data_IF_373439475778
#
_entry.id   IF_373439475778
#
_cell.length_a   1.000
_cell.length_b   1.000
_cell.length_c   1.000
_cell.angle_alpha   90.00
_cell.angle_beta   90.00
_cell.angle_gamma   90.00
#
_symmetry.space_group_name_H-M   'P 1'
#
loop_
_entity.id
_entity.type
_entity.pdbx_description
1 polymer ?
#
# COMPACT_ATOMS: atom_id res chain seq x y z
N UNK A 1 13.58 -4.38 -2.91
CA UNK A 1 12.38 -5.89 -2.37
C UNK A 1 11.55 -6.46 -3.56
N UNK A 2 10.83 -5.07 -4.12
CA UNK A 2 10.09 -5.55 -5.79
C UNK A 2 11.24 -6.46 -6.46
N UNK A 3 12.23 -6.29 -6.61
CA UNK A 3 13.26 -6.70 -7.61
C UNK A 3 13.26 -8.10 -7.26
N UNK A 4 13.44 -8.74 -5.92
CA UNK A 4 13.45 -10.28 -5.45
C UNK A 4 12.12 -11.02 -6.09
N UNK A 5 11.26 -10.87 -5.70
CA UNK A 5 10.02 -11.20 -5.51
C UNK A 5 9.58 -11.20 -7.26
N UNK A 6 10.11 -10.45 -7.98
CA UNK A 6 9.77 -10.66 -9.85
C UNK A 6 10.45 -11.83 -10.73
N UNK A 7 12.08 -12.02 -9.96
CA UNK A 7 13.19 -13.03 -10.31
C UNK A 7 12.81 -14.31 -9.25
N UNK A 8 12.59 -14.84 -8.48
CA UNK A 8 12.33 -15.69 -7.66
C UNK A 8 11.05 -16.42 -7.90
N UNK A 9 10.70 -17.41 -8.06
CA UNK A 9 9.09 -17.87 -8.13
C UNK A 9 8.45 -18.32 -6.97
N UNK A 10 7.95 -17.27 -6.04
CA UNK A 10 7.19 -17.29 -5.32
C UNK A 10 5.86 -18.08 -5.40
N UNK A 11 5.91 -18.69 -6.73
CA UNK A 11 4.47 -19.57 -7.13
C UNK A 11 4.33 -20.52 -5.83
N UNK A 12 5.80 -21.27 -5.36
CA UNK A 12 5.76 -22.48 -4.44
C UNK A 12 5.32 -21.84 -2.96
N UNK A 13 5.82 -20.77 -2.54
CA UNK A 13 5.79 -20.34 -1.64
C UNK A 13 4.70 -18.92 -1.18
N UNK A 14 3.45 -19.09 -1.15
CA UNK A 14 2.36 -18.19 -0.94
C UNK A 14 2.51 -17.92 0.23
N UNK A 15 2.91 -17.91 1.35
CA UNK A 15 3.48 -17.60 2.76
C UNK A 15 4.51 -16.66 3.16
N UNK A 16 5.37 -16.66 2.27
CA UNK A 16 6.72 -15.85 1.87
C UNK A 16 6.11 -14.70 1.31
N UNK A 17 6.05 -14.76 0.35
CA UNK A 17 5.51 -13.29 -0.88
C UNK A 17 4.40 -12.85 0.08
N UNK A 18 3.32 -13.47 0.73
CA UNK A 18 2.47 -12.19 2.11
C UNK A 18 3.16 -11.52 2.75
N UNK A 19 3.85 -12.56 3.27
CA UNK A 19 4.50 -11.96 4.51
C UNK A 19 5.59 -10.68 4.10
N UNK A 20 6.01 -10.77 2.81
CA UNK A 20 6.88 -10.07 1.98
C UNK A 20 6.09 -8.34 1.85
N UNK A 21 4.59 -8.75 1.38
CA UNK A 21 3.87 -8.19 0.94
C UNK A 21 3.30 -6.84 2.21
N UNK A 22 3.03 -7.65 3.60
CA UNK A 22 2.72 -7.33 4.79
C UNK A 22 3.88 -6.18 5.34
N UNK A 23 4.88 -7.08 4.81
CA UNK A 23 6.15 -5.63 5.15
C UNK A 23 6.52 -4.66 4.57
N UNK A 24 6.06 -4.75 3.40
CA UNK A 24 6.61 -3.49 1.95
C UNK A 24 5.49 -2.71 2.14
N UNK A 25 3.62 -3.38 2.49
CA UNK A 25 2.51 -2.22 2.78
C UNK A 25 3.16 -1.26 4.56
N UNK A 26 3.70 -1.85 5.58
CA UNK A 26 4.13 -1.34 6.39
C UNK A 26 4.67 -0.38 6.37
N UNK A 27 6.47 -0.59 5.99
CA UNK A 27 7.09 0.24 5.16
C UNK A 27 6.47 1.85 4.36
N UNK A 28 5.79 1.38 3.57
CA UNK A 28 4.79 2.55 2.59
C UNK A 28 3.86 3.30 3.64
N UNK A 29 3.21 2.89 4.68
CA UNK A 29 2.40 3.09 5.69
C UNK A 29 3.53 4.68 6.49
N UNK A 30 4.22 3.89 6.54
CA UNK A 30 5.75 4.96 7.33
C UNK A 30 6.06 5.82 6.88
N UNK A 31 6.52 5.49 5.58
CA UNK A 31 6.81 6.53 4.78
C UNK A 31 5.64 7.66 4.89
N UNK A 32 3.90 7.49 4.08
CA UNK A 32 3.09 8.11 4.22
C UNK A 32 3.08 9.08 5.15
N UNK A 33 3.30 8.43 6.40
CA UNK A 33 3.14 9.26 7.84
C UNK A 33 4.73 10.06 7.56
N UNK A 34 5.74 9.56 7.55
CA UNK A 34 7.23 10.95 7.72
C UNK A 34 7.07 11.78 6.91
N UNK A 35 6.41 11.94 5.72
CA UNK A 35 5.91 13.07 4.42
C UNK A 35 5.16 13.85 5.40
N UNK A 36 3.98 13.84 6.17
CA UNK A 36 3.32 14.45 6.58
C UNK A 36 3.76 15.28 7.93
N UNK A 37 4.43 14.43 8.38
CA UNK A 37 5.57 14.74 10.07
C UNK A 37 6.64 15.48 8.80
N UNK A 38 7.30 15.55 8.39
CA UNK A 38 8.27 16.43 7.23
C UNK A 38 7.41 17.92 7.06
N UNK A 39 6.45 17.62 6.45
CA UNK A 39 5.50 19.09 6.15
C UNK A 39 5.17 19.77 6.80
N UNK A 40 4.83 19.07 8.34
CA UNK A 40 4.33 19.62 9.41
C UNK A 40 5.93 20.66 9.90
N UNK A 41 6.96 19.96 10.10
CA UNK A 41 7.91 20.69 10.66
C UNK A 41 8.61 21.87 9.83
N UNK A 42 8.71 21.24 8.40
CA UNK A 42 8.88 22.11 7.25
C UNK A 42 7.89 23.89 7.42
N UNK A 43 6.88 23.55 8.09
CA UNK A 43 5.98 24.86 8.07
C UNK A 43 6.38 25.46 9.41
N UNK A 44 7.19 25.53 10.36
CA UNK A 44 7.47 25.86 11.36
C UNK A 44 9.17 26.39 11.62
N UNK A 45 9.78 25.02 10.35
CA UNK A 45 11.25 25.45 10.18
C UNK A 45 11.52 25.07 8.38
N UNK A 46 12.14 26.27 7.64
CA UNK A 46 12.07 26.38 6.42
C UNK A 46 13.75 25.59 6.30
N UNK A 47 14.16 25.84 7.30
CA UNK A 47 15.56 25.08 7.25
C UNK A 47 16.02 23.31 7.53
N UNK A 48 14.89 22.99 7.60
CA UNK A 48 14.70 21.63 7.97
C UNK A 48 15.04 20.80 6.51
N UNK A 49 16.11 19.77 7.15
CA UNK A 49 16.50 18.73 5.72
C UNK A 49 16.50 17.76 5.94
N UNK A 50 16.12 17.08 7.20
CA UNK A 50 16.75 15.97 7.56
C UNK A 50 15.89 14.64 7.38
N UNK A 51 14.96 14.49 6.23
CA UNK A 51 13.27 14.14 5.61
C UNK A 51 14.27 12.51 5.78
N UNK A 52 14.81 12.24 5.57
CA UNK A 52 15.60 10.67 5.64
C UNK A 52 15.46 10.14 7.00
N UNK A 53 15.79 11.05 8.17
CA UNK A 53 15.93 10.77 9.58
C UNK A 53 14.43 10.74 10.18
N UNK A 54 13.22 11.01 9.59
CA UNK A 54 12.23 10.87 9.68
C UNK A 54 11.76 9.41 9.46
N UNK A 55 12.06 8.91 8.21
CA UNK A 55 11.31 7.80 7.87
C UNK A 55 12.52 6.55 8.52
N UNK A 56 13.39 6.95 8.41
CA UNK A 56 14.48 5.55 9.22
C UNK A 56 14.09 5.51 10.53
N UNK A 57 14.11 7.10 11.32
CA UNK A 57 13.48 7.37 12.44
C UNK A 57 12.32 6.02 12.64
N UNK A 58 11.19 6.38 12.16
CA UNK A 58 9.67 5.51 12.25
C UNK A 58 10.03 3.90 12.16
N UNK A 59 11.17 3.63 10.93
CA UNK A 59 11.10 1.97 10.59
C UNK A 59 12.24 1.43 11.76
N UNK A 60 13.40 2.34 12.31
CA UNK A 60 13.72 1.70 13.07
C UNK A 60 12.94 1.32 14.53
N UNK A 61 12.35 2.49 15.17
CA UNK A 61 11.92 2.67 16.18
C UNK A 61 10.44 1.40 16.58
N UNK A 62 9.86 1.20 14.73
CA UNK A 62 8.78 0.36 15.14
C UNK A 62 8.77 -0.75 14.52
N UNK A 63 10.22 -1.09 14.10
CA UNK A 63 10.95 -2.44 13.78
C UNK A 63 10.30 -3.51 14.23
N UNK A 64 10.66 -4.02 15.93
CA UNK A 64 9.78 -5.12 16.34
C UNK A 64 7.89 -4.97 16.93
N UNK A 65 7.57 -3.97 17.11
CA UNK A 65 5.93 -3.36 17.21
C UNK A 65 5.26 -3.81 15.48
N UNK A 66 6.12 -3.77 14.39
CA UNK A 66 5.80 -4.14 13.74
C UNK A 66 6.29 -5.06 12.43
N UNK A 67 7.31 -5.80 12.93
CA UNK A 67 7.71 -6.81 12.77
C UNK A 67 8.31 -6.70 11.28
N UNK A 68 9.12 -6.14 11.33
CA UNK A 68 9.81 -5.60 9.99
C UNK A 68 11.17 -5.96 10.00
N UNK A 69 11.50 -7.56 9.78
CA UNK A 69 12.08 -8.38 9.91
C UNK A 69 13.36 -7.76 9.08
N UNK A 70 13.86 -6.72 7.57
CA UNK A 70 14.43 -6.67 6.73
C UNK A 70 14.69 -5.15 6.99
N UNK A 71 14.39 -4.49 8.10
CA UNK A 71 14.68 -2.97 8.91
C UNK A 71 15.71 -2.95 9.37
N UNK A 72 16.89 -2.48 9.37
CA UNK A 72 17.74 -2.07 10.43
C UNK A 72 17.24 -1.55 11.68
N UNK A 73 18.45 -2.68 12.74
CA UNK A 73 17.81 -2.73 14.03
C UNK A 73 17.79 -1.29 15.06
N UNK A 74 19.03 -0.54 14.37
CA UNK A 74 19.13 0.86 14.85
C UNK A 74 19.26 1.66 13.89
N UNK A 75 19.68 2.90 14.53
CA UNK A 75 19.76 4.69 13.51
C UNK A 75 20.67 5.32 15.06
N UNK A 76 22.04 5.64 13.90
CA UNK A 76 22.89 6.53 14.85
C UNK A 76 22.50 7.89 14.86
N UNK A 77 21.61 8.44 14.02
CA UNK A 77 21.19 9.92 13.79
C UNK A 77 20.18 9.88 14.42
N UNK A 78 19.27 8.77 14.87
CA UNK A 78 17.74 9.28 15.41
C UNK A 78 17.62 10.43 16.14
N UNK A 79 18.38 10.97 16.80
CA UNK A 79 17.95 12.79 17.43
C UNK A 79 17.64 13.61 16.63
N UNK A 80 18.03 13.42 15.22
CA UNK A 80 17.73 14.16 14.07
C UNK A 80 16.28 14.06 13.45
N UNK A 81 15.65 12.91 13.90
CA UNK A 81 14.11 12.73 13.36
C UNK A 81 13.20 13.66 13.49
N UNK A 82 13.25 14.31 15.05
CA UNK A 82 12.38 15.18 15.38
C UNK A 82 10.86 14.30 15.89
N UNK A 83 11.14 13.11 15.86
CA UNK A 83 10.33 12.29 16.42
C UNK A 83 10.15 12.16 17.95
N UNK A 84 8.47 12.36 18.31
CA UNK A 84 8.32 11.96 20.14
C UNK A 84 8.26 11.10 19.96
N UNK A 85 7.89 10.37 20.95
CA UNK A 85 7.45 8.83 21.68
C UNK A 85 5.66 8.95 21.08
N UNK A 86 5.07 9.69 21.00
CA UNK A 86 3.85 10.46 20.91
C UNK A 86 3.27 9.88 19.28
N UNK A 87 4.19 10.41 18.33
CA UNK A 87 4.72 9.95 17.07
C UNK A 87 4.78 9.00 16.92
N UNK A 88 5.93 8.13 17.49
CA UNK A 88 5.78 6.76 17.00
C UNK A 88 4.61 6.25 17.73
N UNK A 89 4.45 6.26 18.69
CA UNK A 89 2.73 5.22 19.19
C UNK A 89 1.92 5.70 18.04
N UNK A 90 1.66 6.71 17.57
CA UNK A 90 0.36 7.52 16.66
C UNK A 90 1.15 6.54 15.62
N UNK A 91 2.09 6.55 14.85
CA UNK A 91 2.73 5.84 13.59
C UNK A 91 2.28 4.46 13.94
N UNK A 92 2.37 3.43 15.14
CA UNK A 92 2.00 2.05 14.81
C UNK A 92 1.13 1.96 14.99
N UNK A 93 -0.28 2.71 15.66
CA UNK A 93 -1.67 2.40 15.76
C UNK A 93 -2.38 2.85 14.11
N UNK A 94 -1.55 3.73 13.48
CA UNK A 94 -2.04 3.75 12.54
C UNK A 94 -1.67 2.88 11.35
N UNK A 95 -0.72 2.11 11.29
CA UNK A 95 -0.28 1.15 10.43
C UNK A 95 -1.33 -0.16 10.68
N UNK A 96 -1.53 -0.56 11.89
CA UNK A 96 -1.66 -1.31 12.58
C UNK A 96 -3.79 -1.69 11.80
N UNK A 97 -4.00 -0.21 12.16
CA UNK A 97 -5.38 -0.37 11.50
C UNK A 97 -5.56 0.24 10.51
N UNK A 98 -4.68 0.63 9.38
CA UNK A 98 -4.17 0.48 7.83
C UNK A 98 -4.08 -1.25 7.61
N UNK A 99 -3.29 -1.85 7.85
CA UNK A 99 -3.09 -3.09 7.45
C UNK A 99 -4.90 -3.60 7.96
N UNK A 100 -5.35 -4.13 9.00
CA UNK A 100 -6.43 -4.61 8.98
C UNK A 100 -6.82 -4.39 7.94
N UNK A 101 -7.35 -3.27 7.65
CA UNK A 101 -8.49 -2.65 6.45
C UNK A 101 -8.82 -2.57 5.62
N UNK A 102 -6.97 -2.93 5.07
CA UNK A 102 -6.42 -2.18 3.08
C UNK A 102 -6.09 -3.26 2.76
N UNK A 103 -5.20 -3.98 3.44
CA UNK A 103 -4.14 -5.04 2.99
C UNK A 103 -4.24 -5.79 1.88
N UNK A 104 -5.62 -6.59 2.13
CA UNK A 104 -6.07 -7.08 0.73
C UNK A 104 -6.35 -6.25 -0.48
N UNK A 105 -6.99 -5.24 -0.21
CA UNK A 105 -6.89 -4.15 -1.61
C UNK A 105 -5.67 -3.24 -2.14
N UNK A 106 -4.87 -3.59 -1.05
CA UNK A 106 -3.59 -2.92 -1.83
C UNK A 106 -2.51 -4.29 -2.35
N UNK A 107 -2.69 -5.48 -1.57
CA UNK A 107 -2.02 -6.73 -2.35
C UNK A 107 -2.66 -7.15 -3.85
N UNK A 108 -3.69 -7.10 -3.64
CA UNK A 108 -4.25 -6.48 -5.52
C UNK A 108 -3.78 -5.65 -6.49
N UNK A 109 -3.49 -4.65 -6.09
CA UNK A 109 -2.62 -3.35 -6.53
C UNK A 109 -1.29 -3.60 -6.62
N UNK A 110 -0.68 -4.85 -5.90
CA UNK A 110 0.99 -4.99 -6.22
C UNK A 110 1.51 -5.60 -7.01
N UNK A 111 1.82 -5.03 -7.98
CA UNK A 111 2.35 -5.61 -9.37
C UNK A 111 3.27 -7.03 -8.72
N UNK A 112 3.75 -7.11 -7.98
CA UNK A 112 5.14 -8.75 -7.57
C UNK A 112 3.88 -9.56 -7.72
N UNK A 113 2.69 -9.14 -6.24
CA UNK A 113 1.40 -10.38 -6.62
C UNK A 113 0.43 -10.61 -7.73
N UNK A 114 0.27 -9.83 -9.01
CA UNK A 114 0.09 -9.90 -10.20
C UNK A 114 0.58 -10.47 -10.77
N UNK A 115 1.82 -10.48 -10.77
CA UNK A 115 3.06 -11.07 -11.50
C UNK A 115 2.67 -12.63 -11.17
N UNK A 116 2.73 -12.65 -9.79
CA UNK A 116 2.45 -14.41 -9.13
C UNK A 116 1.14 -14.99 -9.74
N UNK A 117 0.10 -13.98 -9.49
CA UNK A 117 -1.35 -14.18 -10.53
C UNK A 117 -1.18 -15.10 -11.70
N UNK A 118 -0.35 -13.94 -12.29
CA UNK A 118 -0.08 -14.33 -13.96
C UNK A 118 0.72 -16.03 -14.32
N UNK A 119 1.49 -16.08 -13.10
CA UNK A 119 1.85 -17.31 -13.61
C UNK A 119 1.41 -18.76 -13.20
N UNK A 120 0.50 -18.21 -12.08
CA UNK A 120 -0.22 -19.79 -11.42
C UNK A 120 -1.49 -19.74 -12.42
N UNK A 121 -1.98 -18.34 -12.99
CA UNK A 121 -3.65 -18.54 -14.39
C UNK A 121 -3.14 -17.59 -15.33
N UNK A 122 -2.16 -18.12 -16.62
CA UNK A 122 -1.92 -16.43 -17.50
C UNK A 122 -3.05 -16.35 -17.63
N UNK A 123 -4.22 -17.43 -18.05
CA UNK A 123 -5.37 -17.13 -19.13
C UNK A 123 -6.56 -16.50 -18.53
N UNK A 124 -6.72 -16.38 -17.00
CA UNK A 124 -7.16 -15.15 -16.31
C UNK A 124 -6.62 -14.29 -16.23
N UNK A 125 -5.30 -14.43 -16.29
CA UNK A 125 -4.51 -12.62 -16.11
C UNK A 125 -4.63 -12.06 -17.04
N UNK A 126 -4.68 -12.40 -18.48
CA UNK A 126 -5.08 -11.83 -19.66
C UNK A 126 -6.56 -11.50 -20.01
N UNK A 127 -6.88 -12.09 -19.17
CA UNK A 127 -8.86 -11.27 -19.17
C UNK A 127 -9.05 -10.12 -18.41
N UNK A 128 -8.09 -10.53 -17.04
CA UNK A 128 -8.32 -9.19 -16.27
C UNK A 128 -7.65 -8.07 -16.80
N UNK A 129 -6.77 -8.29 -17.58
CA UNK A 129 -6.18 -7.27 -17.90
C UNK A 129 -6.46 -6.34 -19.17
N UNK A 130 -7.12 -7.27 -19.95
CA UNK A 130 -8.60 -6.91 -21.22
C UNK A 130 -9.08 -5.87 -20.33
N UNK A 131 -10.10 -6.52 -19.17
CA UNK A 131 -11.34 -5.71 -18.35
C UNK A 131 -10.67 -4.26 -17.75
N UNK A 132 -9.43 -4.53 -16.93
CA UNK A 132 -8.98 -3.47 -16.86
C UNK A 132 -8.26 -2.22 -17.64
N UNK A 133 -7.99 -2.34 -19.21
CA UNK A 133 -7.60 -1.80 -20.10
C UNK A 133 -9.06 -0.81 -20.47
N UNK A 134 -10.17 -1.79 -20.73
CA UNK A 134 -11.58 -1.60 -21.35
C UNK A 134 -11.86 -0.72 -20.56
N UNK A 135 -12.10 -0.86 -18.80
CA UNK A 135 -12.46 0.08 -17.59
C UNK A 135 -12.07 1.46 -18.14
N UNK A 136 -10.61 1.78 -18.51
CA UNK A 136 -10.18 3.20 -18.31
C UNK A 136 -11.10 4.11 -19.62
N UNK A 137 -11.68 3.90 -20.47
CA UNK A 137 -12.38 4.32 -20.87
C UNK A 137 -13.66 3.77 -21.62
N UNK A 138 -13.99 3.32 -20.44
CA UNK A 138 -15.44 2.64 -20.10
C UNK A 138 -16.42 4.48 -19.68
N UNK A 139 -17.61 4.16 -20.13
CA UNK A 139 -18.67 5.30 -19.47
C UNK A 139 -18.43 4.95 -17.80
N UNK A 140 -18.35 3.60 -17.37
CA UNK A 140 -18.60 3.83 -15.71
C UNK A 140 -17.36 4.02 -15.08
N UNK A 141 -15.70 4.63 -15.72
CA UNK A 141 -14.96 5.09 -15.23
C UNK A 141 -15.35 6.71 -14.74
N UNK A 142 -15.90 6.94 -16.16
CA UNK A 142 -16.73 8.53 -16.04
C UNK A 142 -17.32 8.54 -15.23
N UNK A 143 -18.51 7.99 -14.72
CA UNK A 143 -19.49 8.10 -13.59
C UNK A 143 -19.09 7.91 -12.80
N UNK A 144 -17.76 6.72 -11.76
CA UNK A 144 -17.04 6.51 -11.01
C UNK A 144 -16.22 8.41 -10.89
N UNK A 145 -15.96 8.77 -11.56
CA UNK A 145 -15.05 10.21 -11.75
C UNK A 145 -16.20 11.01 -11.31
N UNK A 146 -17.27 11.53 -12.13
CA UNK A 146 -18.63 12.01 -11.36
C UNK A 146 -18.87 12.15 -10.09
N UNK A 147 -18.98 10.69 -9.41
CA UNK A 147 -19.42 10.45 -8.09
C UNK A 147 -18.26 11.05 -6.93
N UNK A 148 -16.69 10.69 -7.25
CA UNK A 148 -16.04 11.13 -6.32
C UNK A 148 -15.55 12.82 -6.99
N UNK A 149 -15.83 13.44 -7.73
CA UNK A 149 -15.53 14.89 -7.55
C UNK A 149 -17.01 15.57 -6.97
N UNK A 150 -18.42 14.55 -6.94
CA UNK A 150 -19.76 15.17 -5.85
C UNK A 150 -19.21 15.08 -4.78
N UNK A 151 -18.51 13.74 -4.29
CA UNK A 151 -18.23 13.22 -3.11
C UNK A 151 -17.43 14.04 -2.34
N UNK A 152 -16.21 14.41 -2.92
CA UNK A 152 -15.49 15.65 -2.38
C UNK A 152 -15.38 16.94 -2.81
N UNK A 153 -16.78 17.39 -3.33
CA UNK A 153 -17.09 18.81 -3.14
C UNK A 153 -15.98 19.02 -4.46
N UNK A 154 -15.66 18.74 -5.60
CA UNK A 154 -14.88 19.73 -6.32
C UNK A 154 -15.45 20.83 -7.26
N UNK A 155 -14.84 22.03 -7.00
CA UNK A 155 -15.85 22.66 -7.88
C UNK A 155 -15.15 22.39 -9.78
N UNK A 156 -15.86 22.90 -10.54
CA UNK A 156 -15.93 22.55 -11.62
C UNK A 156 -14.46 22.85 -12.59
N UNK A 157 -13.70 23.69 -11.95
CA UNK A 157 -12.91 24.59 -12.42
C UNK A 157 -11.28 23.68 -12.27
N UNK A 158 -11.73 22.95 -10.70
CA UNK A 158 -10.42 22.01 -10.36
C UNK A 158 -10.61 20.86 -10.92
N UNK A 159 -11.81 20.38 -11.68
CA UNK A 159 -12.09 18.87 -12.00
C UNK A 159 -10.85 18.12 -12.99
N UNK A 160 -10.11 19.16 -13.86
CA UNK A 160 -8.73 18.20 -14.09
C UNK A 160 -7.77 18.28 -13.65
N UNK A 161 -7.43 18.63 -12.50
CA UNK A 161 -6.30 18.85 -11.26
C UNK A 161 -6.65 17.95 -10.47
N UNK A 162 -8.25 17.72 -10.27
CA UNK A 162 -8.15 16.59 -9.30
C UNK A 162 -8.68 15.22 -9.67
N UNK A 163 -8.65 15.25 -11.19
CA UNK A 163 -8.63 13.60 -12.11
C UNK A 163 -7.23 13.30 -11.69
N UNK A 164 -6.01 14.29 -11.77
CA UNK A 164 -4.97 13.33 -11.42
C UNK A 164 -4.72 12.67 -9.74
N UNK A 165 -5.62 13.06 -9.05
CA UNK A 165 -5.80 12.47 -8.04
C UNK A 165 -6.46 11.04 -7.74
N UNK A 166 -8.02 11.48 -8.24
CA UNK A 166 -9.05 10.53 -8.63
C UNK A 166 -9.05 9.30 -9.15
N UNK A 167 -8.44 10.02 -10.60
CA UNK A 167 -8.39 8.62 -10.93
C UNK A 167 -7.34 7.24 -11.15
N UNK A 168 -6.55 7.09 -9.98
CA UNK A 168 -5.19 6.77 -9.97
C UNK A 168 -6.66 5.72 -8.48
N UNK A 169 -7.24 6.67 -7.56
CA UNK A 169 -8.39 5.98 -6.87
C UNK A 169 -9.29 5.15 -7.39
N UNK A 170 -9.60 5.53 -8.31
CA UNK A 170 -10.89 4.66 -9.33
C UNK A 170 -10.58 3.25 -9.88
N UNK A 171 -9.50 3.57 -10.38
CA UNK A 171 -8.56 2.60 -11.46
C UNK A 171 -8.25 2.01 -10.16
N UNK A 172 -7.50 1.57 -9.02
CA UNK A 172 -7.03 1.13 -7.78
C UNK A 172 -8.21 0.43 -7.31
N UNK A 173 -9.42 1.20 -7.08
CA UNK A 173 -10.86 0.15 -6.90
C UNK A 173 -11.10 -0.70 -7.91
N UNK A 174 -10.95 -0.35 -9.24
CA UNK A 174 -10.95 -1.30 -10.05
C UNK A 174 -10.97 -2.58 -10.32
N UNK A 175 -9.51 -2.15 -9.85
CA UNK A 175 -8.05 -3.51 -10.02
C UNK A 175 -8.47 -4.80 -9.05
N UNK A 176 -8.55 -4.22 -7.95
CA UNK A 176 -8.90 -4.97 -6.37
C UNK A 176 -10.22 -5.61 -7.02
N UNK A 177 -11.71 -5.25 -7.27
CA UNK A 177 -12.29 -5.73 -7.92
C UNK A 177 -12.64 -7.07 -8.93
N UNK A 178 -11.66 -6.74 -9.72
CA UNK A 178 -10.99 -7.86 -10.69
C UNK A 178 -10.22 -8.90 -10.09
N UNK A 179 -9.10 -8.53 -9.21
CA UNK A 179 -7.96 -9.02 -8.79
C UNK A 179 -8.82 -10.37 -7.44
N UNK A 180 -9.47 -9.73 -6.62
CA UNK A 180 -10.05 -10.05 -5.72
C UNK A 180 -10.39 -11.46 -5.34
N UNK A 181 -11.52 -11.82 -6.50
CA UNK A 181 -12.03 -13.74 -6.18
C UNK A 181 -10.48 -14.35 -6.46
N UNK A 182 -9.98 -14.09 -7.41
CA UNK A 182 -8.80 -14.98 -8.01
C UNK A 182 -7.84 -14.69 -7.14
N UNK A 183 -7.45 -14.05 -5.93
CA UNK A 183 -6.69 -13.69 -4.29
C UNK A 183 -7.08 -14.43 -3.42
N UNK A 184 -8.35 -14.57 -3.49
CA UNK A 184 -8.82 -15.45 -2.30
C UNK A 184 -9.14 -17.16 -2.94
N UNK A 185 -9.52 -17.28 -4.36
CA UNK A 185 -9.73 -18.87 -4.83
C UNK A 185 -8.38 -19.74 -4.91
N UNK A 186 -7.35 -18.94 -5.33
CA UNK A 186 -5.76 -19.79 -5.11
C UNK A 186 -5.26 -19.65 -3.86
N UNK A 187 -5.45 -18.26 -2.80
CA UNK A 187 -5.01 -18.83 -1.38
C UNK A 187 -6.07 -20.23 -0.59
N UNK A 188 -7.09 -20.17 -0.84
CA UNK A 188 -8.10 -20.97 -0.53
C UNK A 188 -7.74 -22.77 -0.78
N UNK A 189 -7.72 -22.36 -2.21
CA UNK A 189 -7.48 -23.70 -2.97
C UNK A 189 -6.05 -24.21 -2.15
N UNK A 190 -4.94 -23.40 -1.80
CA UNK A 190 -3.61 -23.79 -1.47
C UNK A 190 -3.56 -23.81 0.09
N UNK A 191 -4.78 -23.99 0.94
CA UNK A 191 -4.82 -23.94 2.24
C UNK A 191 -4.75 -22.41 2.94
N UNK A 192 -4.19 -21.40 2.36
CA UNK A 192 -3.63 -20.12 2.91
C UNK A 192 -4.91 -18.78 3.08
N UNK A 193 -5.83 -19.13 2.86
CA UNK A 193 -6.85 -18.71 3.03
C UNK A 193 -6.92 -17.30 4.19
N UNK A 194 -6.51 -17.88 5.50
CA UNK A 194 -6.16 -17.68 6.71
C UNK A 194 -4.98 -15.81 6.77
N UNK A 195 -4.13 -16.03 5.51
CA UNK A 195 -3.09 -15.46 5.49
C UNK A 195 -3.45 -13.92 5.05
N UNK A 196 -4.74 -13.44 4.63
CA UNK A 196 -5.66 -12.37 4.44
C UNK A 196 -6.41 -11.91 5.23
N UNK A 197 -6.40 -12.81 6.81
CA UNK A 197 -7.18 -12.07 8.28
C UNK A 197 -6.45 -10.56 8.57
N UNK A 198 -7.05 -10.39 9.38
CA UNK A 198 -6.84 -9.12 10.35
C UNK A 198 -5.45 -9.69 11.29
N UNK A 199 -4.17 -8.95 11.07
CA UNK A 199 -2.71 -9.68 11.96
C UNK A 199 -3.13 -8.83 13.55
N UNK A 200 -3.56 -8.00 13.39
CA UNK A 200 -4.01 -6.73 14.90
C UNK A 200 -4.85 -6.91 15.57
N UNK A 201 -4.71 -6.84 16.71
CA UNK A 201 -5.21 -7.03 17.67
C UNK A 201 -5.59 -5.82 18.33
N UNK A 202 -6.29 -5.25 18.98
CA UNK A 202 -6.48 -4.50 20.14
C UNK A 202 -5.77 -4.01 21.42
#
# INVERSE_FOLDING_TARGET
>A
MAFTVEQEGHEGNLPEIIDIARQVFRIKELADIADKKIKQIQRNDDAFHEDLEVVLGLQTQLRDALQLTRTAPDMYFFRFSHLTEIDVKSAERQVRTAENRRFESWLNNWEPWQIVLKRIDPQWYETAIDEKYAFIDSPEFEARMQEKLILHKVPPENHEAASITLGPIITAEKIHEIFVTQTRKILEAKGHASLLKPVWHE
#
